data_IF_077926786873
#
_entry.id   IF_077926786873
#
_cell.length_a   1.000
_cell.length_b   1.000
_cell.length_c   1.000
_cell.angle_alpha   90.00
_cell.angle_beta   90.00
_cell.angle_gamma   90.00
#
_symmetry.space_group_name_H-M   'P 1'
#
loop_
_entity.id
_entity.type
_entity.pdbx_description
1 polymer ?
#
# COMPACT_ATOMS: atom_id res chain seq x y z
N UNK A 1 -18.77 -0.30 0.41
CA UNK A 1 -17.29 -0.58 0.01
C UNK A 1 -16.12 0.33 0.68
N UNK A 2 -15.04 0.09 1.46
CA UNK A 2 -14.26 0.89 1.54
C UNK A 2 -13.24 0.75 1.17
N UNK A 3 -12.33 1.97 0.81
CA UNK A 3 -11.54 2.17 -0.26
C UNK A 3 -10.34 2.94 0.23
N UNK A 4 -9.14 2.50 0.94
CA UNK A 4 -8.22 2.84 1.53
C UNK A 4 -6.59 3.39 0.62
N UNK A 5 -6.70 4.89 0.02
CA UNK A 5 -6.33 5.57 -0.42
C UNK A 5 -5.04 6.27 0.28
N UNK A 6 -3.66 6.38 -0.25
CA UNK A 6 -2.56 7.31 -0.12
C UNK A 6 -2.93 8.91 -0.44
N UNK A 7 -2.41 9.60 0.50
CA UNK A 7 -2.64 11.09 -0.12
C UNK A 7 -1.34 11.34 -1.43
N UNK A 8 -0.85 10.59 -1.64
CA UNK A 8 0.15 11.14 -2.69
C UNK A 8 -0.23 10.02 -3.79
N UNK A 9 -1.77 9.61 -3.90
CA UNK A 9 -2.24 8.47 -4.95
C UNK A 9 -3.54 9.53 -5.72
N UNK A 10 -3.54 8.86 -7.02
CA UNK A 10 -4.78 9.95 -7.78
C UNK A 10 -5.33 8.32 -8.36
N UNK A 11 -6.79 8.42 -7.99
CA UNK A 11 -7.55 7.02 -8.64
C UNK A 11 -7.87 7.12 -10.21
N UNK A 12 -7.85 6.29 -10.47
CA UNK A 12 -8.57 6.37 -12.61
C UNK A 12 -10.07 6.71 -12.57
N UNK A 13 -10.30 7.57 -13.52
CA UNK A 13 -11.51 8.33 -13.77
C UNK A 13 -12.80 7.35 -12.99
N UNK A 14 -12.77 5.57 -13.71
CA UNK A 14 -13.58 4.80 -13.51
C UNK A 14 -13.13 3.54 -12.03
N UNK A 15 -12.90 4.46 -10.99
CA UNK A 15 -12.18 3.64 -9.91
C UNK A 15 -13.13 2.69 -9.52
N UNK A 16 -14.23 3.57 -9.39
CA UNK A 16 -15.29 3.41 -7.74
C UNK A 16 -16.37 2.33 -8.99
N UNK A 17 -16.26 2.13 -10.46
CA UNK A 17 -16.96 1.24 -11.13
C UNK A 17 -16.00 0.05 -11.01
N UNK A 18 -15.00 -0.13 -11.59
CA UNK A 18 -14.20 -1.16 -11.39
C UNK A 18 -14.50 -1.93 -10.12
N UNK A 19 -14.52 -0.86 -8.66
CA UNK A 19 -14.68 -1.94 -7.46
C UNK A 19 -15.85 -2.32 -7.55
N UNK A 20 -16.98 -2.04 -8.01
CA UNK A 20 -18.44 -2.22 -7.87
C UNK A 20 -18.47 -3.70 -8.66
N UNK A 21 -17.88 -3.31 -9.83
CA UNK A 21 -17.98 -4.46 -10.97
C UNK A 21 -16.60 -5.62 -10.20
N UNK A 22 -16.22 -4.81 -9.36
CA UNK A 22 -14.86 -6.23 -8.73
C UNK A 22 -15.91 -7.13 -7.62
N UNK A 23 -16.46 -6.60 -7.14
CA UNK A 23 -17.16 -6.83 -5.78
C UNK A 23 -18.85 -7.34 -5.99
N UNK A 24 -19.33 -7.82 -7.31
CA UNK A 24 -20.87 -7.28 -7.82
C UNK A 24 -21.05 -9.05 -7.96
N UNK A 25 -20.30 -9.81 -7.75
CA UNK A 25 -20.77 -11.51 -8.47
C UNK A 25 -20.43 -12.40 -6.66
N UNK A 26 -20.12 -11.17 -5.96
CA UNK A 26 -19.59 -11.80 -4.69
C UNK A 26 -18.49 -12.57 -4.38
N UNK A 27 -17.82 -12.89 -5.74
CA UNK A 27 -16.61 -14.03 -5.55
C UNK A 27 -15.32 -13.26 -5.01
N UNK A 28 -15.83 -12.19 -4.90
CA UNK A 28 -14.03 -11.38 -4.53
C UNK A 28 -15.06 -10.68 -2.78
N UNK A 29 -14.21 -9.99 -2.08
CA UNK A 29 -14.69 -9.32 -1.25
C UNK A 29 -13.28 -8.16 -0.78
N UNK A 30 -12.68 -8.54 -1.70
CA UNK A 30 -11.35 -7.65 -1.49
C UNK A 30 -10.41 -7.37 -2.65
N UNK A 31 -9.87 -6.34 -2.52
CA UNK A 31 -8.73 -6.01 -3.61
C UNK A 31 -7.59 -4.81 -3.69
N UNK A 32 -6.82 -4.85 -4.89
CA UNK A 32 -6.11 -3.57 -5.02
C UNK A 32 -6.40 -3.01 -6.64
N UNK A 33 -5.80 -1.87 -6.82
CA UNK A 33 -5.22 -1.56 -7.81
C UNK A 33 -4.08 -1.93 -8.63
N UNK A 34 -3.92 -1.66 -10.03
CA UNK A 34 -2.09 -1.55 -10.55
C UNK A 34 -1.67 -0.41 -10.09
N UNK A 35 -0.09 -0.11 -10.31
CA UNK A 35 0.54 1.04 -9.70
C UNK A 35 0.90 1.80 -10.89
N UNK A 36 0.98 2.81 -11.16
CA UNK A 36 1.61 3.63 -11.98
C UNK A 36 1.94 4.98 -11.38
N UNK A 37 3.45 5.52 -12.52
CA UNK A 37 3.65 7.00 -11.68
C UNK A 37 3.39 8.20 -12.25
N UNK A 38 3.37 9.24 -11.78
CA UNK A 38 3.15 10.00 -12.92
C UNK A 38 4.32 10.84 -13.34
N UNK A 39 5.15 10.30 -13.06
CA UNK A 39 7.06 10.18 -13.65
C UNK A 39 7.09 8.92 -14.95
N UNK A 40 7.90 9.47 -15.97
CA UNK A 40 8.58 8.51 -16.76
C UNK A 40 9.92 8.31 -16.54
N UNK A 41 10.61 6.94 -16.19
CA UNK A 41 11.53 6.39 -16.23
C UNK A 41 11.64 4.68 -16.55
N UNK A 42 13.02 4.33 -16.80
CA UNK A 42 12.86 3.15 -17.16
C UNK A 42 12.62 2.21 -15.87
N UNK A 43 13.39 2.56 -14.86
CA UNK A 43 13.39 2.07 -13.74
C UNK A 43 11.93 1.98 -13.05
N UNK A 44 11.44 2.98 -13.07
CA UNK A 44 9.94 3.49 -12.59
C UNK A 44 9.07 2.53 -13.29
N UNK A 45 9.04 2.43 -14.47
CA UNK A 45 8.62 1.65 -15.70
C UNK A 45 8.44 0.10 -15.22
N UNK A 46 9.46 -0.35 -15.36
CA UNK A 46 9.65 -1.73 -14.34
C UNK A 46 9.33 -2.28 -13.15
N UNK A 47 9.23 -1.38 -12.11
CA UNK A 47 8.44 -1.29 -10.99
C UNK A 47 7.40 -1.31 -10.83
N UNK A 48 6.44 -0.74 -11.90
CA UNK A 48 5.25 -0.22 -12.14
C UNK A 48 4.89 -1.98 -12.86
N UNK A 49 5.23 -2.38 -14.07
CA UNK A 49 5.34 -3.36 -14.21
C UNK A 49 5.25 -4.53 -13.15
N UNK A 50 6.20 -5.05 -12.40
CA UNK A 50 6.21 -5.73 -11.75
C UNK A 50 5.03 -5.67 -10.63
N UNK A 51 4.56 -4.31 -10.28
CA UNK A 51 3.66 -4.16 -9.33
C UNK A 51 1.84 -5.30 -10.39
N UNK A 52 2.20 -5.38 -11.26
CA UNK A 52 0.99 -6.60 -12.12
C UNK A 52 0.78 -7.50 -11.57
N UNK A 53 2.26 -8.58 -11.33
CA UNK A 53 1.63 -10.05 -10.23
C UNK A 53 1.49 -9.79 -8.63
N UNK A 54 0.81 -10.04 -8.08
CA UNK A 54 0.09 -10.23 -7.10
C UNK A 54 1.16 -10.95 -5.42
N UNK A 55 2.11 -10.75 -5.37
CA UNK A 55 2.90 -10.93 -4.71
C UNK A 55 2.93 -10.23 -3.26
N UNK A 56 3.65 -10.54 -1.82
CA UNK A 56 4.33 -9.68 -0.74
C UNK A 56 5.09 -8.80 -0.87
N UNK A 57 5.86 -9.20 -2.12
CA UNK A 57 6.92 -8.12 -2.65
C UNK A 57 6.52 -7.01 -3.71
N UNK A 58 4.97 -6.78 -4.42
CA UNK A 58 4.65 -6.31 -5.72
C UNK A 58 3.58 -6.04 -5.04
N UNK A 59 2.57 -6.03 -3.74
CA UNK A 59 1.32 -5.57 -3.50
C UNK A 59 1.37 -4.56 -1.88
N UNK A 60 1.21 -3.42 -2.16
CA UNK A 60 1.43 -2.36 -1.00
C UNK A 60 0.05 -1.73 -0.45
N UNK A 61 0.34 -0.40 -0.11
CA UNK A 61 -0.87 0.04 0.53
C UNK A 61 -0.56 1.44 -0.72
N UNK A 62 0.27 1.78 -1.74
CA UNK A 62 0.00 2.79 -2.96
C UNK A 62 -1.00 2.36 -3.81
N UNK A 63 -1.09 1.06 -3.89
CA UNK A 63 -1.92 0.55 -4.92
C UNK A 63 -3.38 0.65 -4.57
N UNK A 64 -4.03 1.50 -3.68
CA UNK A 64 -5.38 1.81 -3.58
C UNK A 64 -6.01 0.28 -2.90
N UNK A 65 -5.80 0.26 -1.63
CA UNK A 65 -7.10 -1.49 -1.12
C UNK A 65 -8.02 -0.82 -1.33
N UNK A 66 -9.33 -1.84 -1.94
CA UNK A 66 -10.03 -1.82 -0.87
C UNK A 66 -10.70 -3.15 -0.72
N UNK A 67 -12.10 -3.33 0.14
CA UNK A 67 -12.53 -3.99 0.72
C UNK A 67 -14.62 -3.67 1.09
N UNK A 68 -15.39 -5.09 0.90
CA UNK A 68 -15.93 -5.06 1.57
C UNK A 68 -16.08 -4.49 3.13
N UNK A 69 -17.47 -3.73 3.74
CA UNK A 69 -17.41 -4.07 4.92
C UNK A 69 -17.04 -5.19 5.85
N UNK A 70 -17.76 -6.03 5.57
CA UNK A 70 -17.99 -7.44 5.91
C UNK A 70 -16.14 -7.70 6.11
N UNK A 71 -15.76 -7.62 4.86
CA UNK A 71 -14.27 -8.27 4.86
C UNK A 71 -13.34 -7.94 5.50
N UNK A 72 -13.45 -6.58 5.85
CA UNK A 72 -12.58 -5.62 6.26
C UNK A 72 -12.70 -5.65 7.92
N UNK A 73 -14.53 -5.71 8.45
CA UNK A 73 -14.65 -5.74 9.47
C UNK A 73 -13.50 -8.14 10.17
N UNK A 74 -13.73 -8.52 9.38
CA UNK A 74 -13.78 -10.10 9.54
C UNK A 74 -11.87 -10.02 9.54
N UNK A 75 -11.44 -9.54 8.66
CA UNK A 75 -9.73 -9.12 8.81
C UNK A 75 -9.16 -8.41 10.15
N UNK A 76 -9.79 -7.86 10.71
CA UNK A 76 -9.86 -7.24 12.01
C UNK A 76 -8.85 -6.19 11.66
N UNK A 77 -9.13 -5.38 10.57
CA UNK A 77 -9.03 -3.96 9.90
C UNK A 77 -7.13 -3.60 9.84
N UNK A 78 -6.95 -2.84 9.93
CA UNK A 78 -5.59 -2.04 10.40
C UNK A 78 -5.34 -2.60 11.67
N UNK A 79 -3.94 -3.07 11.88
CA UNK A 79 -3.19 -3.23 13.30
C UNK A 79 -2.40 -2.09 13.43
N UNK A 80 -2.21 -1.29 14.60
CA UNK A 80 -1.78 -0.23 14.97
C UNK A 80 -0.23 -0.27 14.72
N UNK A 81 0.24 -0.93 13.82
CA UNK A 81 1.61 -1.11 13.84
C UNK A 81 2.00 0.48 13.12
N UNK A 82 3.27 0.72 13.32
CA UNK A 82 3.60 2.17 12.66
C UNK A 82 4.19 1.75 10.62
N UNK A 83 4.36 0.63 10.48
CA UNK A 83 4.81 -0.04 9.19
C UNK A 83 4.17 -1.22 9.15
N UNK A 84 4.16 -1.80 7.83
CA UNK A 84 3.62 -2.64 6.99
C UNK A 84 2.57 -3.05 7.43
N UNK A 85 1.72 -1.95 7.83
CA UNK A 85 0.02 -2.38 8.09
C UNK A 85 -0.55 -2.29 6.93
N UNK A 86 -0.65 -1.84 5.97
CA UNK A 86 -0.92 -2.58 4.80
C UNK A 86 -0.35 -3.68 4.63
N UNK A 87 0.43 -4.12 4.61
CA UNK A 87 0.91 -5.34 4.12
C UNK A 87 -0.42 -6.52 5.27
N UNK A 88 0.04 -6.15 6.40
CA UNK A 88 -0.87 -6.87 7.27
C UNK A 88 -2.09 -6.89 6.81
N UNK A 89 -3.23 -6.10 6.67
CA UNK A 89 -4.60 -5.69 6.28
C UNK A 89 -4.82 -6.70 4.72
N UNK A 90 -3.48 -6.65 3.69
CA UNK A 90 -3.80 -7.56 2.80
C UNK A 90 -3.51 -9.07 3.16
N UNK A 91 -2.51 -9.03 3.71
CA UNK A 91 -2.59 -10.68 4.62
C UNK A 91 -3.74 -11.11 5.14
N UNK A 92 -4.06 -10.25 6.03
CA UNK A 92 -5.46 -10.76 6.90
C UNK A 92 -6.73 -10.79 5.90
N UNK A 93 -7.16 -10.02 4.81
CA UNK A 93 -8.10 -10.03 3.44
C UNK A 93 -7.76 -11.06 2.80
N UNK A 94 -6.46 -11.57 2.32
CA UNK A 94 -6.60 -13.03 2.13
C UNK A 94 -6.43 -13.96 2.55
N UNK A 95 -6.49 -14.07 3.91
CA UNK A 95 -6.58 -15.37 4.80
C UNK A 95 -7.91 -15.52 5.02
N UNK A 96 -8.70 -14.63 4.82
CA UNK A 96 -10.39 -14.65 5.56
C UNK A 96 -11.31 -14.64 4.03
N UNK A 97 -10.74 -14.30 2.85
CA UNK A 97 -11.54 -13.75 1.79
C UNK A 97 -10.86 -14.66 0.49
N UNK A 98 -11.63 -13.51 -0.79
CA UNK A 98 -10.88 -13.28 -2.41
C UNK A 98 -10.57 -11.95 -2.36
N UNK A 99 -9.06 -11.61 -2.90
CA UNK A 99 -8.58 -10.84 -2.99
C UNK A 99 -8.05 -10.68 -4.41
N UNK A 100 -8.55 -9.77 -5.17
CA UNK A 100 -8.74 -9.22 -6.73
C UNK A 100 -7.21 -7.92 -6.91
N UNK A 101 -6.62 -8.10 -8.11
CA UNK A 101 -5.80 -6.93 -8.40
C UNK A 101 -6.41 -6.64 -9.52
N UNK A 102 -6.88 -5.30 -9.70
CA UNK A 102 -7.95 -4.81 -10.90
C UNK A 102 -6.33 -4.51 -12.14
N UNK A 103 -7.06 -4.44 -13.31
CA UNK A 103 -6.30 -3.86 -14.07
C UNK A 103 -6.12 -2.10 -14.62
N UNK A 104 -7.04 -1.92 -13.90
CA UNK A 104 -6.50 -0.09 -13.61
C UNK A 104 -5.84 -0.17 -12.95
N UNK A 105 -4.94 0.88 -12.96
CA UNK A 105 -3.80 1.71 -12.13
C UNK A 105 -3.78 2.94 -11.43
N UNK A 106 -3.89 2.97 -10.46
CA UNK A 106 -3.60 4.28 -9.68
C UNK A 106 -2.53 5.23 -10.12
N UNK A 107 -2.31 6.11 -10.27
CA UNK A 107 -0.85 6.94 -10.36
C UNK A 107 -0.80 7.41 -9.11
N UNK A 108 0.57 7.42 -8.34
CA UNK A 108 1.18 7.55 -7.26
C UNK A 108 2.27 8.64 -7.80
N UNK A 109 2.93 9.45 -6.84
CA UNK A 109 3.82 10.44 -6.78
C UNK A 109 5.22 9.85 -7.01
N UNK A 110 5.97 10.10 -8.06
CA UNK A 110 7.51 9.48 -8.11
C UNK A 110 8.23 10.52 -7.57
N UNK A 111 7.71 11.50 -6.60
CA UNK A 111 8.76 12.25 -5.79
C UNK A 111 9.53 11.71 -4.84
N UNK A 112 9.07 10.99 -4.15
CA UNK A 112 10.07 9.70 -3.19
C UNK A 112 11.42 9.21 -3.83
N UNK A 113 10.95 8.56 -4.94
CA UNK A 113 12.21 8.17 -5.91
C UNK A 113 12.97 8.65 -6.60
N UNK A 114 12.58 10.17 -6.61
CA UNK A 114 13.58 11.01 -7.44
C UNK A 114 14.49 11.59 -6.11
N UNK A 115 14.08 11.76 -5.20
CA UNK A 115 14.82 12.54 -3.91
C UNK A 115 16.23 11.36 -3.44
N UNK A 116 15.64 9.93 -3.41
CA UNK A 116 16.28 9.53 -2.87
C UNK A 116 17.05 8.43 -3.95
N UNK A 117 16.57 8.26 -4.56
CA UNK A 117 17.18 7.19 -5.94
C UNK A 117 16.17 6.05 -5.95
N UNK A 118 15.60 5.53 -6.69
CA UNK A 118 14.66 4.00 -7.54
C UNK A 118 15.31 3.17 -6.62
N UNK A 119 16.90 2.90 -7.10
CA UNK A 119 17.10 1.53 -6.43
C UNK A 119 17.37 1.39 -4.93
N UNK A 120 17.89 2.72 -4.18
CA UNK A 120 18.07 3.07 -3.36
C UNK A 120 16.52 2.60 -2.38
N UNK A 121 15.59 3.31 -2.96
CA UNK A 121 14.35 2.89 -2.01
C UNK A 121 13.87 1.75 -2.71
N UNK A 122 13.87 0.95 -3.76
CA UNK A 122 13.81 -0.59 -4.03
C UNK A 122 14.58 -1.15 -2.93
N UNK A 123 15.72 -0.93 -3.03
CA UNK A 123 16.79 -1.92 -2.08
C UNK A 123 16.14 -1.60 -0.47
N UNK A 124 15.97 -0.07 0.15
CA UNK A 124 14.95 -0.47 1.44
C UNK A 124 13.64 -0.94 1.85
N UNK A 125 12.95 -1.06 0.54
CA UNK A 125 11.67 -1.64 1.04
C UNK A 125 12.10 -3.10 0.87
N UNK A 126 13.22 -3.81 -0.18
CA UNK A 126 13.12 -4.97 -0.21
C UNK A 126 14.12 -5.87 1.28
N UNK A 127 15.02 -4.39 2.14
CA UNK A 127 15.04 -4.79 2.96
C UNK A 127 14.33 -5.14 4.44
N UNK A 128 13.58 -4.05 4.29
CA UNK A 128 11.96 -3.82 5.38
C UNK A 128 12.02 -5.56 5.42
N UNK A 129 11.23 -5.39 4.20
CA UNK A 129 10.38 -7.19 3.86
C UNK A 129 11.40 -8.33 3.61
N UNK A 130 12.57 -8.28 3.57
CA UNK A 130 13.14 -9.39 3.63
C UNK A 130 13.32 -9.67 5.80
N UNK A 131 13.25 -8.47 6.09
CA UNK A 131 13.41 -8.40 7.96
C UNK A 131 12.03 -8.76 8.36
N UNK A 132 11.19 -8.13 7.92
CA UNK A 132 9.84 -9.20 7.98
C UNK A 132 9.58 -10.68 8.18
N UNK A 133 9.88 -10.97 6.58
CA UNK A 133 9.60 -12.43 6.50
C UNK A 133 10.79 -13.22 7.25
N UNK A 134 11.79 -12.88 7.76
CA UNK A 134 12.57 -13.55 9.17
C UNK A 134 11.78 -13.28 10.28
N UNK A 135 11.00 -12.59 10.55
CA UNK A 135 10.18 -12.70 11.97
C UNK A 135 10.32 -11.59 12.71
N UNK A 136 11.30 -10.43 12.19
CA UNK A 136 11.48 -9.54 12.51
C UNK A 136 10.54 -7.95 13.05
N UNK A 137 9.86 -7.91 14.15
CA UNK A 137 8.16 -6.96 14.71
C UNK A 137 8.39 -5.50 14.14
N UNK A 138 7.62 -5.36 13.16
CA UNK A 138 7.25 -4.12 12.59
C UNK A 138 7.77 -2.84 13.41
N UNK A 139 7.57 -2.67 14.52
CA UNK A 139 7.76 -2.08 15.80
C UNK A 139 9.61 -1.65 15.38
N UNK A 140 9.92 -3.20 15.37
CA UNK A 140 11.83 -2.71 15.24
C UNK A 140 12.27 -2.37 14.06
N UNK A 141 11.41 -2.34 13.09
CA UNK A 141 11.81 -1.83 11.51
C UNK A 141 11.83 -0.63 11.67
N UNK A 142 10.47 0.00 11.74
CA UNK A 142 9.91 1.29 12.29
C UNK A 142 11.74 2.04 13.17
N UNK A 143 11.84 1.32 13.94
CA UNK A 143 13.23 2.03 14.49
C UNK A 143 14.35 2.45 14.14
N UNK A 144 14.60 1.58 13.33
CA UNK A 144 15.29 1.15 12.38
C UNK A 144 15.65 2.05 10.84
N UNK A 145 13.99 2.06 10.54
CA UNK A 145 14.06 2.41 9.09
C UNK A 145 13.04 4.28 8.61
N UNK A 146 12.34 4.45 9.86
CA UNK A 146 12.03 6.06 10.20
C UNK A 146 12.73 6.68 10.53
N UNK A 147 13.26 7.94 10.25
CA UNK A 147 13.79 8.88 10.69
C UNK A 147 12.93 9.02 11.70
N UNK A 148 13.67 9.33 13.51
CA UNK A 148 12.74 9.58 14.29
C UNK A 148 11.76 10.46 14.36
N UNK A 149 10.43 10.20 14.15
CA UNK A 149 9.68 11.27 14.73
C UNK A 149 9.68 11.44 16.33
N UNK A 150 10.06 12.33 16.43
CA UNK A 150 10.38 13.10 17.59
C UNK A 150 8.90 13.14 18.01
N UNK A 151 8.53 12.44 19.21
CA UNK A 151 7.37 12.69 19.75
C UNK A 151 6.91 14.10 19.40
N UNK A 152 6.05 14.59 18.57
CA UNK A 152 5.27 15.46 18.91
C UNK A 152 4.36 15.53 20.31
N UNK A 153 4.89 16.35 21.05
CA UNK A 153 3.81 16.54 22.55
C UNK A 153 2.67 17.12 21.84
N UNK A 154 1.93 16.85 22.50
CA UNK A 154 0.29 17.09 22.13
C UNK A 154 -0.08 18.33 22.25
N UNK A 155 0.41 19.10 22.43
CA UNK A 155 0.73 20.33 22.73
C UNK A 155 0.63 21.72 22.09
N UNK A 156 1.56 21.08 20.81
CA UNK A 156 1.67 22.13 20.04
C UNK A 156 1.04 22.40 18.60
N UNK A 157 0.78 24.47 18.55
CA UNK A 157 -0.54 24.34 18.06
C UNK A 157 0.07 24.38 16.19
N UNK A 158 -0.89 23.81 15.79
CA UNK A 158 -0.64 23.48 13.98
C UNK A 158 -0.19 24.83 13.40
N UNK A 159 0.31 24.77 12.96
CA UNK A 159 1.16 25.97 11.70
C UNK A 159 1.16 25.45 10.82
N UNK A 160 0.64 26.24 9.54
CA UNK A 160 0.54 25.53 8.04
C UNK A 160 1.83 26.27 7.24
N UNK A 161 1.95 24.38 7.07
CA UNK A 161 2.22 24.63 5.36
C UNK A 161 2.60 22.48 5.32
#
# INVERSE_FOLDING_TARGET
VLLFLHADTILPQAALEHIRTALSDGKQDSGCFRLRFDRSGRLLGLYAWATQFDTRFTTFGDQAMFATRAAFKASGGFPDWPLLEDLALRQRLRGTGCFRKLHAAVTTSARRFEKHGVIQTQLRNASILGLYGLGVHPETLARWYLPHRVCRDKDEPITPW
#
